data_IF_352184399064
#
_entry.id   IF_352184399064
#
_cell.length_a   1.000
_cell.length_b   1.000
_cell.length_c   1.000
_cell.angle_alpha   90.00
_cell.angle_beta   90.00
_cell.angle_gamma   90.00
#
_symmetry.space_group_name_H-M   'P 1'
#
loop_
_entity.id
_entity.type
_entity.pdbx_description
1 polymer ?
#
# COMPACT_ATOMS: atom_id res chain seq x y z
N UNK A 1 27.69 6.79 -9.72
CA UNK A 1 25.86 6.40 -9.80
C UNK A 1 25.88 5.52 -10.59
N UNK A 2 25.47 4.54 -10.19
CA UNK A 2 24.21 3.84 -11.59
C UNK A 2 23.32 4.47 -12.16
N UNK A 3 22.94 4.13 -13.43
CA UNK A 3 22.60 4.90 -14.57
C UNK A 3 21.23 3.56 -14.92
N UNK A 4 20.19 3.84 -14.23
CA UNK A 4 18.94 2.90 -14.79
C UNK A 4 18.60 3.75 -16.35
N UNK A 5 18.38 2.80 -17.36
CA UNK A 5 18.26 3.29 -18.68
C UNK A 5 16.88 3.61 -18.72
N UNK A 6 15.89 4.06 -19.04
CA UNK A 6 14.51 3.69 -19.53
C UNK A 6 13.80 4.26 -20.69
N UNK A 7 13.12 3.53 -21.54
CA UNK A 7 12.40 3.85 -23.20
C UNK A 7 11.41 4.32 -22.56
N UNK A 8 10.99 5.49 -23.47
CA UNK A 8 9.39 6.37 -23.18
C UNK A 8 9.62 6.75 -24.39
N UNK A 9 8.00 6.78 -24.85
CA UNK A 9 7.76 6.73 -25.91
C UNK A 9 7.65 8.60 -26.46
N UNK A 10 7.30 8.99 -27.59
CA UNK A 10 7.65 10.34 -27.47
C UNK A 10 6.27 11.09 -26.73
N UNK A 11 5.45 10.55 -26.87
CA UNK A 11 4.28 11.01 -26.14
C UNK A 11 4.18 10.98 -24.94
N UNK A 12 4.24 9.77 -24.17
CA UNK A 12 5.37 9.39 -22.84
C UNK A 12 5.96 10.57 -22.21
N UNK A 13 6.73 10.82 -23.30
CA UNK A 13 7.96 12.06 -22.73
C UNK A 13 7.66 13.41 -22.70
N UNK A 14 6.51 13.94 -23.25
CA UNK A 14 5.93 15.35 -24.16
C UNK A 14 5.16 15.19 -22.58
N UNK A 15 4.17 14.21 -22.04
CA UNK A 15 3.41 14.50 -21.32
C UNK A 15 4.28 14.69 -19.70
N UNK A 16 5.04 13.68 -19.53
CA UNK A 16 5.78 14.13 -18.34
C UNK A 16 7.02 15.57 -18.24
N UNK A 17 6.94 15.86 -19.37
CA UNK A 17 7.70 17.04 -19.61
C UNK A 17 7.01 18.38 -19.14
N UNK A 18 5.52 18.17 -20.03
CA UNK A 18 4.53 18.97 -19.75
C UNK A 18 4.12 18.78 -17.82
N UNK A 19 4.09 18.49 -16.92
CA UNK A 19 4.07 17.89 -15.77
C UNK A 19 5.20 18.23 -14.85
N UNK A 20 6.10 17.79 -15.52
CA UNK A 20 7.75 18.54 -14.67
C UNK A 20 7.48 20.24 -14.52
N UNK A 21 7.11 20.83 -15.75
CA UNK A 21 7.04 22.08 -16.23
C UNK A 21 5.68 22.81 -14.70
N UNK A 22 4.73 22.23 -15.11
CA UNK A 22 3.71 22.45 -13.83
C UNK A 22 4.09 22.64 -12.52
N UNK A 23 4.67 21.38 -12.25
CA UNK A 23 5.50 21.04 -11.44
C UNK A 23 6.86 22.15 -10.20
N UNK A 24 7.47 23.00 -11.70
CA UNK A 24 8.72 23.15 -11.54
C UNK A 24 9.86 22.48 -11.37
N UNK A 25 10.01 21.34 -11.58
CA UNK A 25 10.61 20.78 -11.15
C UNK A 25 11.67 19.55 -12.62
N UNK A 26 12.84 19.39 -12.47
CA UNK A 26 13.66 18.70 -13.73
C UNK A 26 12.42 17.16 -14.21
N UNK A 27 12.29 17.10 -15.22
CA UNK A 27 11.94 15.91 -15.59
C UNK A 27 12.51 14.36 -14.75
N UNK A 28 14.04 14.55 -14.60
CA UNK A 28 14.59 13.84 -13.97
C UNK A 28 14.76 13.70 -12.38
N UNK A 29 13.54 14.71 -11.67
CA UNK A 29 13.68 14.69 -10.60
C UNK A 29 12.35 14.11 -10.35
N UNK A 30 11.14 14.64 -11.36
CA UNK A 30 9.85 13.97 -11.12
C UNK A 30 9.89 12.68 -11.37
N UNK A 31 10.78 12.28 -12.61
CA UNK A 31 11.22 10.53 -12.25
C UNK A 31 11.48 9.58 -11.43
N UNK A 32 12.72 10.85 -10.85
CA UNK A 32 13.03 9.92 -9.57
C UNK A 32 12.04 9.78 -8.38
N UNK A 33 11.60 10.90 -8.18
CA UNK A 33 10.22 11.18 -7.26
C UNK A 33 9.06 10.47 -6.94
N UNK A 34 8.73 10.27 -8.19
CA UNK A 34 7.53 9.32 -8.52
C UNK A 34 8.48 7.51 -8.04
N UNK A 35 9.23 7.52 -8.77
CA UNK A 35 9.88 6.18 -8.10
C UNK A 35 10.12 5.48 -6.54
N UNK A 36 10.50 6.87 -6.11
CA UNK A 36 10.98 7.11 -4.86
C UNK A 36 9.48 6.69 -3.98
N UNK A 37 8.37 7.40 -4.30
CA UNK A 37 7.45 7.45 -3.66
C UNK A 37 6.28 6.22 -3.80
N UNK A 38 6.51 5.54 -5.17
CA UNK A 38 6.27 3.87 -4.93
C UNK A 38 6.86 2.94 -4.37
N UNK A 39 8.13 3.32 -3.88
CA UNK A 39 9.27 2.48 -2.97
C UNK A 39 8.44 2.41 -1.94
N UNK A 40 8.20 3.87 -1.16
CA UNK A 40 7.92 4.44 -0.09
C UNK A 40 6.12 4.07 -0.04
N UNK A 41 5.17 3.59 -0.74
CA UNK A 41 3.94 3.05 -0.59
C UNK A 41 4.31 1.66 -0.97
N UNK A 42 4.91 1.30 -1.42
CA UNK A 42 5.05 -0.53 -0.90
C UNK A 42 5.34 -0.72 0.38
N UNK A 43 6.72 -0.06 0.90
CA UNK A 43 6.95 -0.22 2.00
C UNK A 43 5.86 -0.13 2.90
N UNK A 44 5.20 0.88 3.15
CA UNK A 44 4.15 1.26 3.82
C UNK A 44 3.34 0.30 3.80
N UNK A 45 2.33 -0.41 2.52
CA UNK A 45 1.75 -1.41 2.84
C UNK A 45 1.69 -2.83 3.45
N UNK A 46 2.84 -2.83 2.97
CA UNK A 46 3.81 -3.94 3.78
C UNK A 46 3.94 -4.23 5.28
N UNK A 47 4.50 -3.30 5.67
CA UNK A 47 4.36 -3.20 6.84
C UNK A 47 2.56 -3.14 7.65
N UNK A 48 1.83 -2.08 6.69
CA UNK A 48 0.50 -1.97 7.08
C UNK A 48 -0.24 -3.43 7.15
N UNK A 49 0.16 -4.41 6.31
CA UNK A 49 -0.48 -5.53 5.95
C UNK A 49 0.09 -6.31 7.66
N UNK A 50 1.19 -5.91 7.85
CA UNK A 50 2.23 -7.05 8.82
C UNK A 50 1.61 -6.67 10.13
N UNK A 51 1.04 -5.51 10.45
CA UNK A 51 0.67 -4.77 11.71
C UNK A 51 -0.88 -5.33 11.63
N UNK A 52 -1.48 -5.15 10.41
CA UNK A 52 -2.87 -5.84 10.64
C UNK A 52 -3.16 -6.79 11.23
N UNK A 53 -2.18 -8.02 10.15
CA UNK A 53 -2.15 -9.98 10.30
C UNK A 53 -1.63 -9.68 11.60
N UNK A 54 -0.50 -9.21 12.27
CA UNK A 54 -0.53 -9.33 13.83
C UNK A 54 -1.69 -9.02 15.02
N UNK A 55 -2.02 -7.85 15.00
CA UNK A 55 -3.13 -7.34 15.80
C UNK A 55 -4.43 -7.81 15.93
N UNK A 56 -5.00 -7.94 14.58
CA UNK A 56 -6.12 -9.24 14.05
C UNK A 56 -6.33 -10.85 14.82
N UNK A 57 -4.65 -11.41 14.55
CA UNK A 57 -4.92 -12.53 15.29
C UNK A 57 -3.92 -12.76 16.73
N UNK A 58 -4.07 -12.02 17.37
CA UNK A 58 -4.07 -11.48 18.86
C UNK A 58 -5.51 -12.42 19.11
N UNK A 59 -5.33 -13.17 20.24
CA UNK A 59 -6.65 -13.75 20.84
C UNK A 59 -6.96 -12.73 21.84
N UNK A 60 -5.92 -11.96 22.38
CA UNK A 60 -6.43 -11.02 23.21
C UNK A 60 -7.37 -9.72 22.97
N UNK A 61 -7.04 -9.81 21.83
CA UNK A 61 -7.97 -8.42 20.76
C UNK A 61 -9.59 -9.05 21.08
N UNK A 62 -9.65 -10.20 20.24
CA UNK A 62 -10.59 -11.26 20.21
C UNK A 62 -11.36 -11.23 21.37
N UNK A 63 -10.79 -11.46 22.58
CA UNK A 63 -11.45 -11.59 23.86
C UNK A 63 -11.62 -10.24 24.18
N UNK A 64 -11.07 -9.22 24.24
CA UNK A 64 -11.83 -7.99 24.32
C UNK A 64 -12.94 -7.22 23.49
N UNK A 65 -12.92 -7.74 22.43
CA UNK A 65 -14.14 -7.28 21.43
C UNK A 65 -14.98 -8.06 22.13
N UNK A 66 -15.07 -9.46 22.26
CA UNK A 66 -16.26 -10.28 22.48
C UNK A 66 -16.79 -9.18 24.33
N UNK A 67 -15.50 -8.94 25.21
CA UNK A 67 -15.83 -8.21 26.55
C UNK A 67 -16.44 -7.36 26.49
N UNK A 68 -16.51 -6.38 25.14
CA UNK A 68 -16.76 -5.21 25.16
C UNK A 68 -18.63 -5.68 24.69
N UNK A 69 -18.98 -7.01 23.65
CA UNK A 69 -20.31 -7.44 23.94
C UNK A 69 -20.48 -6.88 22.19
N UNK A 70 -19.48 -6.52 21.83
CA UNK A 70 -19.43 -6.27 20.11
C UNK A 70 -19.25 -8.07 19.34
N UNK A 71 -19.99 -7.49 18.43
CA UNK A 71 -19.86 -8.96 17.12
C UNK A 71 -19.35 -8.78 16.13
N UNK A 72 -18.01 -9.64 16.11
CA UNK A 72 -17.02 -9.51 15.41
C UNK A 72 -17.05 -9.86 14.52
N UNK A 73 -18.38 -11.20 13.85
CA UNK A 73 -18.72 -11.44 13.14
C UNK A 73 -18.30 -13.12 13.04
N UNK A 74 -18.80 -13.93 11.92
CA UNK A 74 -18.33 -14.95 11.80
C UNK A 74 -17.06 -15.80 12.50
N UNK A 75 -16.67 -16.27 13.61
CA UNK A 75 -15.58 -17.10 14.09
C UNK A 75 -15.21 -17.89 12.93
N UNK A 76 -13.84 -18.41 12.68
CA UNK A 76 -13.78 -19.48 11.52
C UNK A 76 -13.31 -20.18 12.43
N UNK A 77 -14.67 -21.21 12.62
CA UNK A 77 -14.91 -22.41 13.40
C UNK A 77 -16.08 -22.55 13.79
N UNK A 78 -17.26 -22.07 13.57
CA UNK A 78 -18.33 -22.38 13.21
C UNK A 78 -18.89 -22.47 12.29
N UNK A 79 -18.23 -24.03 11.87
CA UNK A 79 -19.24 -24.95 11.30
C UNK A 79 -20.72 -25.37 12.11
N UNK A 80 -21.81 -24.09 11.05
CA UNK A 80 -23.36 -24.54 11.20
C UNK A 80 -23.17 -25.62 10.43
N UNK A 81 -23.17 -26.81 10.86
CA UNK A 81 -24.33 -27.79 9.91
C UNK A 81 -25.19 -27.47 10.02
N UNK A 82 -26.12 -26.93 8.97
CA UNK A 82 -27.66 -27.14 8.90
C UNK A 82 -27.96 -27.90 8.97
N UNK A 83 -29.07 -28.38 9.73
CA UNK A 83 -29.82 -29.39 9.61
C UNK A 83 -31.35 -29.46 8.98
#
# INVERSE_FOLDING_TARGET
>A
MPALNVEFSEEELDELRELAREQGVTLKALVRASTADQIARHRALKEGAEVFARVFHDPALAEAIAAAGLDDGPAAGATERAA
#
